data_IF_664548762269
#
_entry.id   IF_664548762269
#
_cell.length_a   1.000
_cell.length_b   1.000
_cell.length_c   1.000
_cell.angle_alpha   90.00
_cell.angle_beta   90.00
_cell.angle_gamma   90.00
#
_symmetry.space_group_name_H-M   'P 1'
#
loop_
_entity.id
_entity.type
_entity.pdbx_description
1 polymer ?
#
# COMPACT_ATOMS: atom_id res chain seq x y z
N UNK A 1 -24.47 -10.69 -8.44
CA UNK A 1 -25.24 -12.34 -7.96
C UNK A 1 -24.43 -12.92 -6.45
N UNK A 2 -24.69 -12.04 -5.75
CA UNK A 2 -24.13 -12.47 -4.22
C UNK A 2 -25.74 -12.14 -3.01
N UNK A 3 -26.89 -10.95 -3.45
CA UNK A 3 -27.54 -10.78 -2.60
C UNK A 3 -28.62 -12.12 -2.07
N UNK A 4 -28.68 -12.84 -2.98
CA UNK A 4 -29.87 -14.33 -2.71
C UNK A 4 -29.79 -15.43 -1.70
N UNK A 5 -27.99 -14.88 -1.96
CA UNK A 5 -27.69 -16.12 -0.98
C UNK A 5 -27.36 -16.34 0.21
N UNK A 6 -27.99 -14.67 0.26
CA UNK A 6 -27.48 -14.04 2.24
C UNK A 6 -28.88 -14.18 2.95
N UNK A 7 -29.93 -13.95 1.82
CA UNK A 7 -31.53 -14.27 2.56
C UNK A 7 -31.88 -16.05 2.98
N UNK A 8 -31.51 -16.77 2.01
CA UNK A 8 -31.72 -18.64 2.17
C UNK A 8 -30.91 -18.62 3.32
N UNK A 9 -29.15 -18.28 3.57
CA UNK A 9 -28.77 -18.73 5.04
C UNK A 9 -29.49 -17.97 6.38
N UNK A 10 -30.21 -16.95 6.42
CA UNK A 10 -30.40 -16.23 7.40
C UNK A 10 -32.11 -17.19 7.65
N UNK A 11 -32.47 -18.10 6.89
CA UNK A 11 -33.94 -18.54 7.49
C UNK A 11 -33.74 -19.88 8.03
N UNK A 12 -32.67 -20.54 7.63
CA UNK A 12 -31.91 -21.83 8.30
C UNK A 12 -31.58 -21.99 10.02
N UNK A 13 -30.57 -20.78 10.62
CA UNK A 13 -30.45 -20.64 11.86
C UNK A 13 -30.81 -19.15 12.16
N UNK A 14 -31.36 -20.11 13.69
CA UNK A 14 -31.98 -18.89 15.09
C UNK A 14 -33.46 -18.20 14.32
N UNK A 15 -34.35 -19.11 15.38
CA UNK A 15 -35.32 -18.24 15.42
C UNK A 15 -36.50 -19.30 16.12
N UNK A 16 -37.37 -19.48 17.38
CA UNK A 16 -37.72 -20.96 17.78
C UNK A 16 -39.58 -20.52 17.73
N UNK A 17 -39.25 -19.06 17.39
CA UNK A 17 -41.13 -19.07 17.36
C UNK A 17 -41.33 -18.92 15.93
N UNK A 18 -42.94 -19.40 15.40
CA UNK A 18 -43.89 -19.07 14.49
C UNK A 18 -44.04 -17.76 13.98
N UNK A 19 -43.97 -16.54 14.64
CA UNK A 19 -44.60 -15.54 14.10
C UNK A 19 -43.18 -14.39 13.69
N UNK A 20 -42.20 -14.78 14.16
CA UNK A 20 -40.62 -14.29 13.61
C UNK A 20 -40.48 -14.75 12.30
N UNK A 21 -40.48 -16.29 11.97
CA UNK A 21 -40.70 -16.52 10.85
C UNK A 21 -41.61 -15.91 9.47
N UNK A 22 -42.56 -16.08 10.23
CA UNK A 22 -43.95 -15.30 9.40
C UNK A 22 -43.80 -13.72 8.78
N UNK A 23 -42.99 -13.02 9.65
CA UNK A 23 -42.71 -11.69 9.72
C UNK A 23 -41.66 -11.48 8.77
N UNK A 24 -40.56 -12.48 9.13
CA UNK A 24 -39.27 -12.17 7.85
C UNK A 24 -39.74 -12.95 5.89
N UNK A 25 -40.35 -13.78 6.35
CA UNK A 25 -40.53 -14.78 5.20
C UNK A 25 -41.56 -13.22 4.57
N UNK A 26 -42.40 -12.85 5.00
CA UNK A 26 -43.31 -11.56 4.53
C UNK A 26 -42.38 -10.43 3.94
N UNK A 27 -41.55 -10.11 5.19
CA UNK A 27 -40.65 -9.13 4.23
C UNK A 27 -39.53 -9.50 3.51
N UNK A 28 -39.41 -10.57 2.78
CA UNK A 28 -38.30 -10.63 2.19
C UNK A 28 -39.36 -11.28 0.94
N UNK A 29 -40.34 -11.41 0.74
CA UNK A 29 -41.60 -11.50 -0.17
C UNK A 29 -41.87 -10.40 -0.62
N UNK A 30 -41.99 -9.08 0.44
CA UNK A 30 -41.88 -7.45 0.12
C UNK A 30 -40.71 -7.31 -0.81
N UNK A 31 -39.87 -7.67 -0.23
CA UNK A 31 -38.59 -7.31 -0.93
C UNK A 31 -38.16 -7.65 -2.65
N UNK A 32 -38.45 -9.43 -2.33
CA UNK A 32 -38.68 -9.88 -3.41
C UNK A 32 -40.18 -9.22 -4.74
N UNK A 33 -40.53 -8.86 -4.00
CA UNK A 33 -41.85 -7.70 -5.15
C UNK A 33 -41.79 -6.34 -5.08
N UNK A 34 -40.58 -5.97 -4.93
CA UNK A 34 -39.95 -4.71 -5.09
C UNK A 34 -38.43 -4.92 -5.71
N UNK A 35 -38.25 -5.67 -5.87
CA UNK A 35 -37.08 -6.19 -6.63
C UNK A 35 -37.57 -7.13 -8.21
N UNK A 36 -38.57 -7.72 -8.20
CA UNK A 36 -39.02 -8.45 -9.19
C UNK A 36 -39.64 -7.56 -10.42
N UNK A 37 -39.74 -6.25 -10.65
CA UNK A 37 -40.09 -5.46 -11.56
C UNK A 37 -39.02 -5.22 -12.51
N UNK A 38 -37.61 -5.45 -11.61
CA UNK A 38 -36.53 -4.79 -12.23
C UNK A 38 -35.51 -5.97 -12.68
N UNK A 39 -36.17 -7.28 -12.22
CA UNK A 39 -35.69 -8.51 -12.67
C UNK A 39 -36.10 -9.36 -13.94
N UNK A 40 -37.21 -9.02 -14.46
CA UNK A 40 -37.84 -9.47 -15.37
C UNK A 40 -39.16 -8.49 -16.01
N UNK A 41 -38.58 -7.86 -16.27
CA UNK A 41 -39.28 -6.49 -17.13
C UNK A 41 -38.30 -7.33 -19.11
N UNK A 42 -39.48 -7.88 -19.80
CA UNK A 42 -38.67 -8.09 -21.23
C UNK A 42 -38.61 -7.07 -21.86
N UNK A 43 -36.66 -7.08 -22.07
CA UNK A 43 -36.22 -5.68 -22.37
C UNK A 43 -36.70 -5.02 -23.62
N UNK A 44 -37.60 -6.01 -24.62
CA UNK A 44 -38.33 -5.31 -25.86
C UNK A 44 -39.60 -4.55 -25.24
N UNK A 45 -40.14 -4.98 -24.10
CA UNK A 45 -41.64 -4.38 -23.49
C UNK A 45 -40.70 -2.59 -22.74
N UNK A 46 -39.44 -2.96 -22.08
CA UNK A 46 -38.75 -1.29 -21.91
C UNK A 46 -38.03 -0.84 -23.01
N UNK A 47 -37.96 -1.26 -23.77
CA UNK A 47 -37.41 -0.66 -25.28
C UNK A 47 -38.50 0.05 -25.81
N UNK A 48 -39.38 -0.71 -25.82
CA UNK A 48 -40.73 0.59 -26.50
C UNK A 48 -41.40 1.31 -25.74
N UNK A 49 -41.36 1.37 -24.13
CA UNK A 49 -41.67 1.99 -23.48
C UNK A 49 -40.61 3.58 -23.25
N UNK A 50 -39.23 3.06 -23.59
CA UNK A 50 -38.15 4.13 -24.15
C UNK A 50 -38.54 4.84 -24.97
N UNK A 51 -39.04 3.97 -26.74
CA UNK A 51 -39.25 4.59 -27.70
C UNK A 51 -40.02 5.97 -27.21
N UNK A 52 -41.20 5.23 -26.73
CA UNK A 52 -42.38 6.44 -26.35
C UNK A 52 -41.95 7.49 -25.09
N UNK A 53 -41.19 7.20 -24.70
CA UNK A 53 -40.79 8.32 -23.51
C UNK A 53 -40.01 9.20 -24.07
N UNK A 54 -39.18 8.76 -24.97
CA UNK A 54 -37.69 9.54 -25.69
C UNK A 54 -38.80 10.71 -26.56
N UNK A 55 -39.77 9.92 -27.71
CA UNK A 55 -40.71 10.87 -28.39
C UNK A 55 -41.22 11.84 -27.50
N UNK A 56 -41.74 11.71 -25.66
CA UNK A 56 -42.74 12.58 -25.27
C UNK A 56 -41.95 13.69 -24.75
N UNK A 57 -40.30 13.19 -24.72
CA UNK A 57 -39.37 14.48 -24.11
C UNK A 57 -38.95 15.13 -25.36
N UNK A 58 -39.29 15.19 -26.54
CA UNK A 58 -39.02 15.97 -27.63
C UNK A 58 -39.87 16.87 -27.38
N UNK A 59 -41.24 16.11 -27.44
CA UNK A 59 -42.11 17.12 -27.49
C UNK A 59 -42.30 17.96 -26.37
N UNK A 60 -41.83 17.82 -25.02
CA UNK A 60 -42.08 18.57 -24.04
C UNK A 60 -40.54 19.58 -23.91
N UNK A 61 -40.18 18.98 -24.44
CA UNK A 61 -38.74 20.42 -25.33
C UNK A 61 -38.92 21.25 -26.02
N UNK A 62 -39.79 20.72 -26.92
CA UNK A 62 -40.43 21.70 -27.68
C UNK A 62 -41.59 22.56 -27.04
N UNK A 63 -41.97 22.27 -26.45
CA UNK A 63 -43.73 23.02 -25.77
C UNK A 63 -42.42 24.23 -24.32
N UNK A 64 -41.54 23.88 -23.99
CA UNK A 64 -40.95 24.26 -23.34
C UNK A 64 -39.72 25.50 -23.94
N UNK A 65 -39.62 25.34 -24.70
CA UNK A 65 -39.05 25.89 -25.73
C UNK A 65 -40.02 26.70 -26.51
N UNK A 66 -41.37 26.70 -26.82
CA UNK A 66 -42.36 27.57 -26.81
C UNK A 66 -42.66 29.07 -25.66
N UNK A 67 -42.82 28.71 -24.78
CA UNK A 67 -42.32 29.28 -23.62
C UNK A 67 -41.37 30.05 -23.35
N UNK A 68 -40.32 29.45 -23.44
CA UNK A 68 -38.95 30.51 -23.08
C UNK A 68 -38.69 31.18 -24.35
N UNK A 69 -38.86 30.67 -25.92
CA UNK A 69 -38.32 31.15 -27.12
C UNK A 69 -37.34 30.82 -27.26
N UNK A 70 -36.73 29.77 -27.15
CA UNK A 70 -35.83 28.96 -27.50
C UNK A 70 -35.96 27.73 -27.68
N UNK A 71 -36.52 27.44 -29.32
CA UNK A 71 -36.69 25.75 -29.50
C UNK A 71 -35.23 24.79 -29.65
N UNK A 72 -35.37 23.46 -29.10
CA UNK A 72 -34.53 23.13 -29.77
C UNK A 72 -34.20 22.48 -31.10
N UNK A 73 -32.30 22.67 -31.08
CA UNK A 73 -31.92 22.58 -32.65
C UNK A 73 -32.51 21.13 -33.23
N UNK A 74 -32.56 21.10 -34.33
CA UNK A 74 -32.15 19.87 -35.07
C UNK A 74 -31.33 18.86 -35.06
N UNK A 75 -30.39 19.82 -35.06
CA UNK A 75 -29.14 18.51 -34.84
C UNK A 75 -28.88 17.60 -33.39
N UNK A 76 -29.89 18.28 -32.24
CA UNK A 76 -29.61 18.01 -30.75
C UNK A 76 -30.91 16.91 -31.05
N UNK A 77 -31.71 17.07 -31.38
CA UNK A 77 -32.55 16.53 -31.87
C UNK A 77 -32.25 14.32 -32.35
N UNK A 78 -31.31 14.80 -33.67
CA UNK A 78 -31.48 14.23 -34.38
C UNK A 78 -30.02 13.51 -33.63
N UNK A 79 -29.46 13.55 -32.73
CA UNK A 79 -28.25 13.35 -31.83
C UNK A 79 -28.94 12.15 -30.78
N UNK A 80 -30.15 12.58 -29.91
CA UNK A 80 -30.70 11.77 -29.30
C UNK A 80 -31.73 10.58 -30.10
N UNK A 81 -32.38 10.73 -31.04
CA UNK A 81 -32.53 9.98 -31.89
C UNK A 81 -31.79 8.89 -31.88
N UNK A 82 -30.64 9.19 -32.21
CA UNK A 82 -29.14 8.22 -32.63
C UNK A 82 -28.59 7.74 -31.42
N UNK A 83 -28.57 8.42 -30.28
CA UNK A 83 -28.62 7.82 -28.93
C UNK A 83 -29.68 6.88 -28.80
N UNK A 84 -30.71 6.88 -28.70
CA UNK A 84 -31.77 5.91 -28.07
C UNK A 84 -32.12 4.59 -28.96
N UNK A 85 -32.10 4.60 -30.31
CA UNK A 85 -31.96 3.85 -31.58
C UNK A 85 -30.41 2.98 -30.90
N UNK A 86 -29.56 3.02 -30.61
CA UNK A 86 -28.41 2.35 -30.58
C UNK A 86 -27.58 2.14 -29.20
N UNK A 87 -28.82 2.16 -28.46
CA UNK A 87 -28.61 1.92 -26.65
C UNK A 87 -28.27 0.54 -26.29
N UNK A 88 -27.70 0.15 -25.52
CA UNK A 88 -27.05 -1.42 -25.15
C UNK A 88 -28.86 -1.77 -24.49
N UNK A 89 -28.99 -2.76 -24.23
CA UNK A 89 -30.14 -3.72 -23.43
C UNK A 89 -30.08 -3.34 -22.07
N UNK A 90 -28.81 -3.61 -21.55
CA UNK A 90 -28.17 -3.22 -20.26
C UNK A 90 -28.75 -2.82 -19.42
N UNK A 91 -28.52 -1.30 -20.29
CA UNK A 91 -28.43 0.45 -19.94
C UNK A 91 -30.08 0.80 -19.99
N UNK A 92 -30.77 -0.10 -21.30
CA UNK A 92 -32.43 0.71 -21.27
C UNK A 92 -33.48 0.99 -19.85
N UNK A 93 -33.14 -0.01 -19.00
CA UNK A 93 -33.96 -0.05 -17.97
C UNK A 93 -33.55 1.85 -16.73
N UNK A 94 -32.41 2.08 -16.56
CA UNK A 94 -31.45 2.99 -16.41
C UNK A 94 -32.11 4.21 -17.13
N UNK A 95 -31.63 4.45 -18.79
CA UNK A 95 -32.01 5.41 -19.62
C UNK A 95 -33.47 5.68 -19.49
N UNK A 96 -34.48 4.64 -19.37
CA UNK A 96 -35.79 5.10 -19.16
C UNK A 96 -36.05 5.66 -17.96
N UNK A 97 -35.61 5.38 -16.79
CA UNK A 97 -35.71 6.20 -15.92
C UNK A 97 -35.10 7.60 -15.37
N UNK A 98 -34.20 7.46 -16.55
CA UNK A 98 -33.72 9.44 -16.12
C UNK A 98 -34.73 9.57 -17.05
N UNK A 99 -34.56 9.46 -18.77
CA UNK A 99 -35.66 10.11 -19.63
C UNK A 99 -37.24 10.62 -18.84
N UNK A 100 -38.06 9.26 -17.93
CA UNK A 100 -38.85 9.55 -17.21
C UNK A 100 -38.84 11.14 -15.98
N UNK A 101 -37.80 11.36 -15.64
CA UNK A 101 -37.80 12.22 -14.83
C UNK A 101 -37.32 13.75 -15.33
N UNK A 102 -36.59 13.30 -16.13
CA UNK A 102 -36.63 14.82 -17.07
C UNK A 102 -37.77 15.00 -18.18
N UNK A 103 -38.85 14.38 -18.21
CA UNK A 103 -39.74 14.80 -18.50
C UNK A 103 -40.52 15.50 -17.58
N UNK A 104 -40.57 14.67 -16.20
CA UNK A 104 -41.24 15.45 -15.32
C UNK A 104 -40.98 16.65 -14.95
N UNK A 105 -39.71 16.67 -14.72
CA UNK A 105 -38.69 17.72 -14.16
C UNK A 105 -39.05 19.09 -15.54
N UNK A 106 -38.96 18.64 -16.40
CA UNK A 106 -39.66 19.81 -17.52
C UNK A 106 -40.80 19.93 -17.49
N UNK A 107 -42.26 19.21 -17.19
CA UNK A 107 -43.65 19.59 -17.83
C UNK A 107 -43.58 20.05 -16.22
N UNK A 108 -43.05 19.98 -15.18
CA UNK A 108 -43.31 21.27 -13.57
C UNK A 108 -42.70 22.20 -13.69
N UNK A 109 -41.97 22.41 -14.46
CA UNK A 109 -40.97 23.99 -15.32
C UNK A 109 -41.98 24.78 -15.85
N UNK A 110 -42.61 23.63 -17.02
CA UNK A 110 -43.40 24.65 -18.38
C UNK A 110 -45.03 25.29 -17.61
N UNK A 111 -45.07 24.10 -16.31
CA UNK A 111 -46.35 24.42 -15.45
C UNK A 111 -46.06 26.03 -14.39
N UNK A 112 -45.20 26.29 -14.82
CA UNK A 112 -44.64 27.51 -13.57
C UNK A 112 -44.37 28.30 -14.15
N UNK A 113 -43.50 28.18 -15.57
CA UNK A 113 -43.92 29.47 -16.60
C UNK A 113 -44.73 29.95 -16.66
N UNK A 114 -45.99 28.95 -16.94
CA UNK A 114 -47.38 29.00 -17.38
C UNK A 114 -47.95 29.92 -16.54
N UNK A 115 -48.12 29.42 -14.94
CA UNK A 115 -48.74 30.05 -13.85
C UNK A 115 -47.99 31.19 -13.90
N UNK A 116 -47.00 31.98 -14.03
CA UNK A 116 -46.22 33.58 -14.29
C UNK A 116 -47.34 34.33 -14.81
N UNK A 117 -48.11 35.05 -14.36
CA UNK A 117 -49.00 35.85 -14.74
C UNK A 117 -48.02 36.78 -14.60
N UNK A 118 -47.89 38.02 -15.82
CA UNK A 118 -46.83 39.09 -15.77
C UNK A 118 -47.64 40.15 -14.66
N UNK A 119 -46.63 40.25 -13.68
CA UNK A 119 -46.85 41.55 -12.59
C UNK A 119 -45.57 42.51 -12.61
N UNK A 120 -45.84 43.76 -12.49
CA UNK A 120 -44.86 44.48 -12.64
C UNK A 120 -43.75 44.60 -11.24
N UNK A 121 -42.84 44.68 -12.03
CA UNK A 121 -41.44 44.60 -11.18
C UNK A 121 -41.31 45.44 -9.34
N UNK A 122 -40.68 45.12 -8.76
CA UNK A 122 -39.81 45.98 -7.87
C UNK A 122 -38.58 44.96 -7.49
N UNK A 123 -37.29 45.40 -7.81
CA UNK A 123 -36.37 45.64 -8.01
C UNK A 123 -35.25 44.63 -6.71
N UNK A 124 -36.00 44.14 -6.06
CA UNK A 124 -35.43 42.95 -4.81
C UNK A 124 -35.00 41.30 -5.95
N UNK A 125 -35.99 40.97 -6.80
CA UNK A 125 -35.90 39.67 -7.32
C UNK A 125 -34.80 40.00 -8.84
N UNK A 126 -34.22 41.31 -9.24
CA UNK A 126 -33.57 41.66 -9.95
C UNK A 126 -31.54 41.46 -9.61
N UNK A 127 -31.65 41.20 -8.17
CA UNK A 127 -30.16 41.12 -7.50
C UNK A 127 -30.23 39.72 -7.12
N UNK A 128 -31.21 38.51 -6.77
CA UNK A 128 -30.93 37.24 -6.38
C UNK A 128 -30.78 36.42 -7.72
N UNK A 129 -32.29 37.11 -9.00
CA UNK A 129 -31.85 36.01 -9.92
C UNK A 129 -30.43 36.98 -10.37
N UNK A 130 -29.94 37.95 -10.47
CA UNK A 130 -28.28 38.44 -10.94
C UNK A 130 -27.50 37.70 -10.54
N UNK A 131 -27.41 37.35 -8.73
CA UNK A 131 -26.23 36.56 -8.00
C UNK A 131 -26.40 34.91 -8.71
N UNK A 132 -27.73 34.39 -8.45
CA UNK A 132 -28.12 32.91 -9.28
C UNK A 132 -27.38 33.05 -10.91
N UNK A 133 -27.72 33.85 -11.17
CA UNK A 133 -26.81 33.44 -13.13
C UNK A 133 -25.28 33.71 -13.13
N UNK A 134 -24.74 34.13 -12.37
CA UNK A 134 -23.75 34.77 -12.48
C UNK A 134 -22.95 33.25 -11.24
N UNK A 135 -23.43 32.60 -10.41
CA UNK A 135 -22.99 31.57 -10.27
C UNK A 135 -23.06 30.57 -10.84
N UNK A 136 -23.74 30.26 -11.69
CA UNK A 136 -24.00 29.28 -13.02
C UNK A 136 -23.00 29.27 -13.79
N UNK A 137 -22.95 30.74 -14.35
CA UNK A 137 -22.11 30.69 -15.48
C UNK A 137 -20.51 30.39 -15.05
N UNK A 138 -20.41 30.86 -13.39
CA UNK A 138 -18.67 30.44 -13.17
C UNK A 138 -18.55 28.57 -12.88
N UNK A 139 -20.29 28.18 -12.34
CA UNK A 139 -20.12 26.96 -11.77
C UNK A 139 -20.33 25.84 -13.46
N UNK A 140 -20.99 26.37 -14.72
CA UNK A 140 -20.34 25.74 -16.03
C UNK A 140 -19.01 26.16 -16.54
N UNK A 141 -18.56 27.52 -15.88
CA UNK A 141 -16.80 27.58 -16.68
C UNK A 141 -16.48 26.21 -15.93
N UNK A 142 -16.26 25.89 -14.71
CA UNK A 142 -15.33 25.38 -13.82
C UNK A 142 -15.55 23.72 -14.27
N UNK A 143 -17.11 23.24 -14.51
CA UNK A 143 -17.09 21.81 -15.07
C UNK A 143 -17.23 21.71 -15.96
N UNK A 144 -17.16 22.69 -17.05
CA UNK A 144 -17.22 22.48 -18.51
C UNK A 144 -15.70 21.96 -18.62
N UNK A 145 -14.94 22.82 -17.84
CA UNK A 145 -12.84 23.01 -17.89
C UNK A 145 -12.23 21.87 -17.35
N UNK A 146 -13.08 21.46 -16.09
CA UNK A 146 -12.84 20.27 -15.34
C UNK A 146 -12.98 19.05 -16.05
N UNK A 147 -14.04 18.88 -17.00
CA UNK A 147 -14.41 17.55 -17.60
C UNK A 147 -13.57 17.72 -19.12
N UNK A 148 -13.33 18.85 -19.73
CA UNK A 148 -12.34 18.84 -20.56
C UNK A 148 -11.07 18.63 -20.51
N UNK A 149 -10.40 18.06 -18.93
CA UNK A 149 -8.81 18.29 -19.18
C UNK A 149 -9.00 16.54 -18.24
N UNK A 150 -8.75 15.94 -19.29
CA UNK A 150 -8.64 14.58 -18.72
C UNK A 150 -7.69 13.98 -17.37
N UNK A 151 -6.71 14.59 -17.50
CA UNK A 151 -5.65 14.79 -16.38
C UNK A 151 -6.28 14.84 -14.90
N UNK A 152 -6.45 16.09 -15.16
CA UNK A 152 -7.37 16.67 -13.97
C UNK A 152 -8.42 15.65 -13.27
N UNK A 153 -9.31 15.23 -14.30
CA UNK A 153 -10.81 14.16 -13.84
C UNK A 153 -9.97 12.80 -13.36
N UNK A 154 -9.19 12.51 -13.74
CA UNK A 154 -8.52 11.36 -13.25
C UNK A 154 -8.14 11.46 -11.66
N UNK A 155 -7.76 12.90 -11.11
CA UNK A 155 -6.96 13.04 -9.92
C UNK A 155 -8.11 13.11 -8.80
N UNK A 156 -10.03 12.81 -9.33
CA UNK A 156 -10.55 13.15 -8.69
C UNK A 156 -11.69 12.30 -8.74
N UNK A 157 -12.54 11.69 -7.12
CA UNK A 157 -13.77 10.93 -7.43
C UNK A 157 -14.76 11.71 -8.02
N UNK A 158 -15.06 12.68 -7.73
CA UNK A 158 -16.28 13.44 -8.39
C UNK A 158 -16.01 15.22 -8.47
N UNK A 159 -16.45 15.44 -9.35
CA UNK A 159 -15.83 16.96 -9.59
C UNK A 159 -16.14 17.96 -8.56
N UNK A 160 -15.14 18.84 -8.16
CA UNK A 160 -15.23 19.68 -7.08
C UNK A 160 -16.09 21.05 -7.15
N UNK A 161 -16.40 20.95 -8.78
CA UNK A 161 -17.59 22.13 -9.17
C UNK A 161 -18.72 21.36 -8.95
N UNK A 162 -19.02 20.44 -9.50
CA UNK A 162 -20.83 19.84 -9.12
C UNK A 162 -21.26 19.16 -8.08
N UNK A 163 -20.00 18.68 -6.88
CA UNK A 163 -20.41 18.52 -5.44
C UNK A 163 -20.29 20.09 -4.67
N UNK A 164 -20.05 21.48 -4.64
CA UNK A 164 -20.20 22.58 -4.30
C UNK A 164 -21.26 23.14 -5.24
N UNK A 165 -22.24 22.72 -6.05
CA UNK A 165 -22.82 23.56 -6.63
C UNK A 165 -24.46 23.07 -6.03
N UNK A 166 -24.10 21.41 -5.98
CA UNK A 166 -25.51 20.83 -4.96
C UNK A 166 -25.10 21.39 -3.63
N UNK A 167 -24.06 21.07 -3.20
CA UNK A 167 -24.46 21.87 -1.88
C UNK A 167 -25.04 23.63 -1.67
N UNK A 168 -24.82 24.21 -2.66
CA UNK A 168 -24.70 25.87 -2.19
C UNK A 168 -26.51 25.66 -2.93
N UNK A 169 -27.03 24.67 -3.54
CA UNK A 169 -28.58 24.15 -4.41
C UNK A 169 -29.59 24.30 -3.12
N UNK A 170 -28.61 23.00 -1.85
CA UNK A 170 -29.84 22.53 -1.02
C UNK A 170 -29.70 23.54 0.47
N UNK A 171 -28.57 24.44 0.17
CA UNK A 171 -28.40 25.68 1.38
C UNK A 171 -29.12 26.79 0.84
N UNK A 172 -29.48 27.11 0.07
CA UNK A 172 -30.35 28.10 -0.92
C UNK A 172 -31.82 27.75 -0.62
N UNK A 173 -32.11 26.30 -1.09
CA UNK A 173 -33.43 25.67 -1.11
C UNK A 173 -33.73 26.14 0.47
N UNK A 174 -33.14 25.73 1.13
CA UNK A 174 -33.41 25.30 2.81
C UNK A 174 -33.06 26.73 3.47
N UNK A 175 -32.82 27.63 2.86
CA UNK A 175 -32.71 29.61 3.46
C UNK A 175 -34.14 30.02 4.08
N UNK A 176 -34.56 30.26 5.06
CA UNK A 176 -35.82 31.05 5.54
C UNK A 176 -35.96 32.59 4.99
N UNK A 177 -35.27 33.03 4.48
CA UNK A 177 -35.25 34.06 4.20
C UNK A 177 -34.44 34.55 2.94
N UNK A 178 -34.65 35.66 1.85
CA UNK A 178 -34.25 36.03 0.53
C UNK A 178 -32.52 36.86 0.94
N UNK A 179 -32.38 37.78 2.34
CA UNK A 179 -31.24 38.15 2.42
C UNK A 179 -30.51 37.03 2.66
N UNK A 180 -30.66 35.82 3.29
CA UNK A 180 -29.80 34.11 3.50
C UNK A 180 -29.65 33.93 2.45
N UNK A 181 -30.88 33.79 1.26
CA UNK A 181 -30.38 33.43 0.08
C UNK A 181 -29.03 33.89 -0.73
N UNK A 182 -29.43 35.94 -0.49
CA UNK A 182 -28.18 36.14 -1.17
C UNK A 182 -26.90 36.35 -0.78
N UNK A 183 -26.56 36.11 0.61
CA UNK A 183 -25.90 35.67 1.53
C UNK A 183 -25.03 34.54 1.02
N UNK A 184 -25.41 33.74 1.05
CA UNK A 184 -25.34 31.70 0.11
C UNK A 184 -24.90 32.02 -1.17
N UNK A 185 -25.44 32.81 -2.16
CA UNK A 185 -25.43 32.82 -3.70
C UNK A 185 -23.63 33.89 -3.62
N UNK A 186 -23.81 34.88 -2.92
CA UNK A 186 -22.48 35.66 -2.55
C UNK A 186 -20.76 34.75 -1.93
N UNK A 187 -21.50 33.98 -0.77
CA UNK A 187 -20.42 33.41 -0.47
C UNK A 187 -19.95 31.74 -1.60
N UNK A 188 -20.98 31.52 -2.07
CA UNK A 188 -21.15 30.39 -3.23
C UNK A 188 -20.10 31.08 -4.03
N UNK A 189 -20.66 32.12 -4.93
CA UNK A 189 -19.62 32.71 -5.82
C UNK A 189 -18.24 32.43 -5.45
N UNK A 190 -18.17 33.30 -5.02
CA UNK A 190 -16.34 33.68 -3.83
C UNK A 190 -16.18 32.45 -3.60
N UNK A 191 -16.30 31.07 -3.10
CA UNK A 191 -15.45 30.36 -2.92
C UNK A 191 -15.64 29.55 -4.25
N UNK A 192 -16.12 29.10 -5.11
CA UNK A 192 -16.64 28.26 -6.16
C UNK A 192 -15.70 29.07 -7.16
N UNK A 193 -15.39 30.20 -7.38
CA UNK A 193 -14.60 31.20 -7.99
C UNK A 193 -13.07 30.47 -7.52
N UNK A 194 -12.77 30.04 -6.12
CA UNK A 194 -11.75 29.85 -5.57
C UNK A 194 -11.07 28.29 -6.02
N UNK A 195 -11.97 27.82 -6.22
CA UNK A 195 -12.55 26.02 -6.94
C UNK A 195 -12.34 26.30 -8.14
N UNK A 196 -12.72 26.98 -9.42
CA UNK A 196 -12.43 27.14 -10.45
C UNK A 196 -10.94 27.45 -11.08
N UNK A 197 -10.76 28.53 -10.02
CA UNK A 197 -8.90 29.08 -10.18
C UNK A 197 -7.89 27.34 -9.87
N UNK A 198 -7.93 26.51 -8.96
CA UNK A 198 -7.41 25.47 -8.47
C UNK A 198 -7.67 24.73 -9.75
N UNK A 199 -8.98 23.98 -9.98
CA UNK A 199 -8.91 22.91 -11.04
C UNK A 199 -9.02 23.25 -12.36
N UNK A 200 -8.68 24.83 -12.82
CA UNK A 200 -8.53 25.00 -14.45
C UNK A 200 -6.88 25.72 -14.42
N UNK A 201 -6.71 26.07 -15.83
CA UNK A 201 -5.54 26.61 -15.88
C UNK A 201 -4.51 26.39 -15.16
N UNK A 202 -3.24 27.62 -14.41
CA UNK A 202 -2.32 26.53 -13.72
C UNK A 202 -2.48 26.24 -12.70
N UNK A 203 -3.44 26.31 -11.91
CA UNK A 203 -3.87 25.73 -11.00
C UNK A 203 -3.96 23.89 -11.20
N UNK A 204 -5.06 23.78 -12.19
CA UNK A 204 -4.67 22.60 -12.52
C UNK A 204 -3.07 21.74 -13.10
N UNK A 205 -2.72 22.29 -13.83
CA UNK A 205 -1.30 21.90 -13.87
C UNK A 205 -0.42 21.94 -12.82
N UNK A 206 -0.58 22.71 -11.83
CA UNK A 206 0.08 22.21 -10.30
C UNK A 206 -0.47 21.01 -9.40
N UNK A 207 -1.89 20.74 -9.50
CA UNK A 207 -2.64 19.71 -8.84
C UNK A 207 -1.88 18.24 -9.98
N UNK A 208 -1.75 18.33 -11.13
CA UNK A 208 -1.04 17.39 -11.80
C UNK A 208 0.24 16.85 -11.26
N UNK A 209 1.03 17.54 -11.37
CA UNK A 209 2.72 17.86 -10.52
C UNK A 209 2.32 16.95 -9.26
N UNK A 210 1.19 17.73 -8.38
CA UNK A 210 1.61 17.26 -7.16
C UNK A 210 1.22 15.67 -6.87
N UNK A 211 0.38 15.66 -7.47
CA UNK A 211 -0.52 13.90 -7.68
C UNK A 211 0.72 13.19 -8.40
N UNK A 212 1.28 13.64 -8.87
CA UNK A 212 2.13 12.61 -9.94
C UNK A 212 3.45 12.58 -8.69
N UNK A 213 3.55 13.40 -7.87
CA UNK A 213 4.61 13.38 -6.81
C UNK A 213 4.17 12.52 -6.04
N UNK A 214 2.75 12.22 -4.98
CA UNK A 214 1.89 12.00 -4.43
C UNK A 214 2.26 10.09 -4.47
N UNK A 215 2.36 10.13 -5.96
CA UNK A 215 2.21 8.34 -6.81
C UNK A 215 3.81 7.98 -6.36
N UNK A 216 4.70 8.94 -6.79
CA UNK A 216 5.80 8.43 -6.40
C UNK A 216 6.41 8.49 -5.23
N UNK A 217 5.65 9.15 -4.24
CA UNK A 217 5.91 8.66 -3.27
C UNK A 217 5.53 7.76 -2.53
N UNK A 218 4.31 7.15 -3.08
CA UNK A 218 3.77 6.12 -2.26
C UNK A 218 4.45 4.67 -2.56
N UNK A 219 5.11 4.92 -4.10
CA UNK A 219 6.30 3.78 -4.87
C UNK A 219 7.40 3.68 -4.31
N UNK A 220 7.66 4.29 -3.88
CA UNK A 220 8.80 4.43 -3.39
C UNK A 220 8.49 4.44 -1.25
N UNK A 221 7.80 4.91 -1.25
CA UNK A 221 7.70 4.25 0.54
C UNK A 221 7.32 3.12 0.54
N UNK A 222 6.60 2.04 -0.53
CA UNK A 222 6.43 0.54 -0.73
C UNK A 222 7.58 0.14 -0.68
N UNK A 223 9.13 0.55 -0.98
CA UNK A 223 9.95 -0.09 -1.69
C UNK A 223 10.58 0.03 -0.02
N UNK A 224 10.45 0.95 0.79
CA UNK A 224 10.94 1.69 2.07
C UNK A 224 10.99 0.74 2.56
N UNK A 225 9.71 0.36 3.02
CA UNK A 225 8.84 -0.77 3.38
C UNK A 225 9.21 -2.14 3.35
N UNK A 226 9.53 -2.57 1.90
CA UNK A 226 10.14 -3.63 1.67
C UNK A 226 11.59 -3.77 2.44
N UNK A 227 12.89 -2.93 1.93
CA UNK A 227 14.26 -2.78 2.42
C UNK A 227 14.38 -3.14 4.11
N UNK A 228 13.25 -2.09 4.59
CA UNK A 228 13.15 -2.16 5.98
C UNK A 228 13.27 -3.69 6.44
N UNK A 229 12.09 -4.03 6.19
CA UNK A 229 12.22 -5.86 6.18
C UNK A 229 13.16 -6.53 5.73
N UNK A 230 13.86 -6.37 4.64
CA UNK A 230 15.15 -6.88 4.27
C UNK A 230 15.99 -7.01 5.12
N UNK A 231 16.26 -5.21 5.52
CA UNK A 231 17.55 -4.88 6.96
C UNK A 231 17.11 -5.85 8.23
N UNK A 232 16.19 -6.54 8.75
CA UNK A 232 15.81 -6.80 9.66
C UNK A 232 16.07 -8.35 9.54
N UNK A 233 15.87 -8.63 8.43
CA UNK A 233 16.27 -10.36 8.23
C UNK A 233 17.52 -10.36 7.80
N UNK A 234 18.51 -9.60 7.56
CA UNK A 234 19.54 -9.38 7.36
C UNK A 234 20.46 -9.95 8.34
N UNK A 235 19.94 -8.58 9.49
CA UNK A 235 20.46 -8.83 10.69
C UNK A 235 20.39 -9.78 11.70
N UNK A 236 19.03 -10.73 11.18
CA UNK A 236 19.13 -11.67 11.80
C UNK A 236 19.85 -12.92 11.56
N UNK A 237 20.12 -13.08 10.43
CA UNK A 237 21.19 -13.62 9.24
C UNK A 237 22.41 -13.80 10.00
N UNK A 238 23.25 -11.89 9.94
CA UNK A 238 24.36 -11.78 10.53
C UNK A 238 24.67 -12.30 11.86
N UNK A 239 23.65 -11.92 12.67
CA UNK A 239 23.65 -12.41 14.39
C UNK A 239 23.95 -14.15 14.29
N UNK A 240 23.12 -14.72 13.75
CA UNK A 240 23.19 -16.16 13.12
C UNK A 240 24.81 -16.68 13.26
N UNK A 241 25.43 -15.67 12.36
CA UNK A 241 26.69 -16.07 11.75
C UNK A 241 27.56 -15.40 12.86
N UNK A 242 27.56 -14.60 13.58
CA UNK A 242 28.37 -13.99 14.39
C UNK A 242 28.38 -15.59 15.64
N UNK A 243 27.12 -15.64 16.27
CA UNK A 243 27.10 -17.17 17.07
C UNK A 243 27.62 -18.33 16.01
N UNK A 244 27.49 -18.70 15.49
CA UNK A 244 28.18 -19.65 14.61
C UNK A 244 29.98 -19.52 14.79
N UNK A 245 30.51 -18.58 14.27
CA UNK A 245 31.91 -18.44 14.72
C UNK A 245 32.04 -18.29 15.91
N UNK A 246 31.40 -17.82 17.06
CA UNK A 246 31.57 -18.10 18.50
C UNK A 246 31.78 -19.49 19.05
N UNK A 247 30.92 -20.33 18.44
CA UNK A 247 30.87 -21.23 18.14
C UNK A 247 32.00 -22.31 17.73
N UNK A 248 32.80 -21.81 16.81
CA UNK A 248 33.83 -22.45 16.38
C UNK A 248 35.03 -22.30 17.31
N UNK A 249 35.58 -20.72 17.53
CA UNK A 249 36.25 -20.53 18.35
C UNK A 249 36.37 -21.35 19.69
N UNK A 250 34.88 -21.32 20.37
CA UNK A 250 35.14 -22.29 21.42
C UNK A 250 35.24 -23.57 21.28
N UNK A 251 35.15 -24.71 20.23
CA UNK A 251 35.10 -26.00 19.87
C UNK A 251 36.73 -26.07 19.50
N UNK A 252 37.58 -24.70 19.11
CA UNK A 252 38.95 -24.76 18.65
C UNK A 252 39.36 -24.91 20.17
N UNK A 253 39.25 -23.87 21.02
CA UNK A 253 39.62 -23.84 22.41
C UNK A 253 39.73 -25.48 23.01
N UNK A 254 38.88 -25.68 22.86
CA UNK A 254 38.45 -26.68 23.75
C UNK A 254 39.05 -28.30 23.72
N UNK A 255 39.18 -28.13 22.09
CA UNK A 255 40.46 -28.90 21.61
C UNK A 255 41.85 -29.01 21.57
N UNK A 256 42.06 -27.58 21.46
CA UNK A 256 43.17 -27.77 22.13
C UNK A 256 43.74 -27.34 23.20
N UNK A 257 42.44 -27.56 24.44
CA UNK A 257 42.91 -27.87 25.89
C UNK A 257 43.18 -29.27 25.97
N UNK A 258 41.77 -30.39 25.68
CA UNK A 258 42.26 -31.51 25.45
C UNK A 258 43.37 -31.90 24.99
N UNK A 259 43.79 -31.34 23.98
CA UNK A 259 45.04 -32.59 23.78
C UNK A 259 46.13 -31.58 24.64
N UNK A 260 46.42 -30.60 24.83
CA UNK A 260 47.27 -30.10 26.08
C UNK A 260 47.21 -31.39 27.34
N UNK A 261 46.05 -31.43 27.81
CA UNK A 261 45.62 -32.10 29.34
C UNK A 261 46.51 -33.52 29.22
N UNK A 262 46.26 -34.31 28.26
CA UNK A 262 46.92 -35.20 28.49
C UNK A 262 48.31 -35.86 27.54
N UNK A 263 48.84 -34.57 26.72
CA UNK A 263 50.07 -34.42 26.76
C UNK A 263 50.79 -34.19 27.69
N UNK A 264 50.22 -34.14 28.65
CA UNK A 264 50.96 -34.08 29.91
C UNK A 264 52.06 -35.17 30.36
N UNK A 265 53.17 -35.97 29.92
CA UNK A 265 54.43 -36.95 30.73
C UNK A 265 54.77 -36.76 31.60
N UNK A 266 54.68 -37.18 32.57
CA UNK A 266 55.70 -36.69 34.11
C UNK A 266 56.92 -37.26 33.41
N UNK A 267 58.44 -36.68 33.78
CA UNK A 267 59.41 -36.27 33.31
C UNK A 267 59.74 -37.41 34.56
N UNK A 268 59.38 -38.91 34.23
CA UNK A 268 60.44 -39.62 35.11
C UNK A 268 61.91 -39.69 35.05
N UNK A 269 62.83 -39.16 35.77
CA UNK A 269 63.58 -39.49 35.90
C UNK A 269 64.25 -40.82 35.90
N UNK A 270 64.91 -41.36 34.73
CA UNK A 270 65.26 -42.74 34.82
C UNK A 270 66.66 -42.70 35.30
N UNK A 271 66.84 -43.29 36.29
CA UNK A 271 68.18 -43.64 36.79
C UNK A 271 68.77 -44.26 35.80
N UNK A 272 68.22 -45.37 35.35
CA UNK A 272 69.14 -45.95 33.85
C UNK A 272 69.13 -45.68 32.82
N UNK A 273 68.01 -44.64 32.35
CA UNK A 273 68.19 -43.59 31.08
C UNK A 273 69.14 -42.66 30.95
N UNK A 274 69.16 -41.95 32.46
CA UNK A 274 70.55 -41.15 32.43
C UNK A 274 71.67 -41.57 32.24
N UNK A 275 71.79 -43.15 32.72
CA UNK A 275 73.46 -43.63 32.73
C UNK A 275 73.64 -44.45 31.53
N UNK A 276 72.55 -44.42 30.72
CA UNK A 276 72.79 -45.28 29.71
C UNK A 276 72.52 -44.29 28.07
N UNK A 277 72.48 -42.41 28.40
CA UNK A 277 72.97 -41.52 27.38
C UNK A 277 74.22 -41.87 26.69
N UNK A 278 74.08 -41.84 25.27
CA UNK A 278 75.60 -41.66 24.89
C UNK A 278 75.36 -40.63 24.29
N UNK A 279 76.52 -39.06 24.48
CA UNK A 279 76.30 -38.49 23.19
C UNK A 279 77.03 -38.61 21.89
N UNK A 280 76.02 -38.25 20.85
CA UNK A 280 76.62 -38.76 19.77
C UNK A 280 76.77 -37.56 18.65
N UNK A 281 77.76 -37.29 17.97
CA UNK A 281 77.81 -36.01 17.35
C UNK A 281 76.68 -36.47 15.79
N UNK A 282 75.83 -35.35 15.86
CA UNK A 282 75.40 -35.13 14.89
C UNK A 282 75.83 -35.29 14.16
N UNK A 283 75.77 -36.23 12.35
CA UNK A 283 76.68 -35.74 10.93
C UNK A 283 76.41 -34.63 10.15
N UNK A 284 74.80 -34.14 10.56
CA UNK A 284 74.50 -33.20 9.61
C UNK A 284 74.77 -31.59 10.59
N UNK A 285 74.50 -31.34 11.82
CA UNK A 285 74.39 -30.22 12.88
C UNK A 285 75.81 -29.72 13.09
N UNK A 286 76.50 -30.93 13.15
CA UNK A 286 77.87 -30.70 13.86
C UNK A 286 77.78 -30.89 15.49
N UNK A 287 76.65 -30.72 16.12
CA UNK A 287 76.58 -30.80 17.34
C UNK A 287 76.34 -32.11 18.33
N UNK A 288 76.45 -32.00 19.63
CA UNK A 288 76.61 -33.86 20.23
C UNK A 288 74.91 -33.53 20.27
N UNK A 289 73.90 -34.70 20.09
CA UNK A 289 73.14 -35.00 20.80
C UNK A 289 72.67 -36.53 21.61
N UNK A 290 72.42 -36.13 22.52
CA UNK A 290 71.66 -37.05 23.64
C UNK A 290 71.27 -38.38 22.70
N UNK A 291 71.85 -39.63 22.83
CA UNK A 291 70.84 -40.87 21.97
C UNK A 291 70.62 -41.97 22.92
N UNK A 292 69.81 -42.98 23.20
CA UNK A 292 69.70 -44.05 24.23
C UNK A 292 70.69 -44.92 23.93
N UNK A 293 71.58 -45.93 24.47
CA UNK A 293 72.51 -46.90 24.37
C UNK A 293 71.61 -47.96 24.58
N UNK A 294 71.26 -48.32 23.65
CA UNK A 294 70.59 -49.92 23.42
C UNK A 294 71.01 -51.18 24.38
N UNK A 295 72.77 -51.23 24.06
CA UNK A 295 73.41 -52.35 24.54
C UNK A 295 73.46 -51.75 26.19
N UNK A 296 73.50 -50.60 26.97
CA UNK A 296 72.89 -50.42 28.26
C UNK A 296 71.57 -50.44 28.63
N UNK A 297 70.91 -49.83 27.97
CA UNK A 297 69.30 -50.02 28.18
C UNK A 297 68.92 -51.54 28.39
N UNK A 298 69.64 -52.53 27.68
CA UNK A 298 69.39 -54.34 27.97
C UNK A 298 70.27 -54.67 29.87
N UNK A 299 71.02 -54.11 30.45
CA UNK A 299 71.41 -54.16 31.43
C UNK A 299 70.20 -53.79 32.39
N UNK A 300 69.34 -52.87 31.96
CA UNK A 300 68.29 -52.04 33.37
C UNK A 300 67.57 -53.52 33.92
N UNK A 301 67.30 -53.16 35.18
CA UNK A 301 65.97 -54.45 35.77
C UNK A 301 64.56 -54.06 35.16
N UNK A 302 64.07 -55.30 35.45
CA UNK A 302 63.00 -55.38 35.15
C UNK A 302 61.51 -54.09 35.23
N UNK A 303 61.81 -53.57 36.03
CA UNK A 303 60.63 -52.09 36.86
C UNK A 303 61.18 -51.32 35.82
N UNK A 304 62.76 -50.75 35.82
CA UNK A 304 63.35 -50.01 34.81
C UNK A 304 62.60 -49.42 34.00
N UNK A 305 63.06 -51.37 32.67
CA UNK A 305 62.28 -51.18 31.59
C UNK A 305 60.70 -51.20 31.50
N UNK A 306 60.10 -51.61 32.41
CA UNK A 306 58.71 -51.36 32.33
C UNK A 306 58.05 -49.67 32.36
N UNK A 307 58.61 -48.92 32.97
CA UNK A 307 58.81 -47.71 33.34
C UNK A 307 58.55 -46.79 32.14
N UNK A 308 59.94 -47.07 31.53
CA UNK A 308 60.41 -46.89 30.16
C UNK A 308 59.44 -47.22 28.87
N UNK A 309 58.68 -48.50 29.12
CA UNK A 309 57.66 -48.86 28.13
C UNK A 309 56.40 -48.08 28.15
N UNK A 310 56.25 -48.01 29.84
CA UNK A 310 54.89 -47.24 30.00
C UNK A 310 54.96 -45.72 30.14
N UNK A 311 55.86 -45.17 29.59
CA UNK A 311 56.32 -43.57 29.33
C UNK A 311 56.45 -43.34 27.83
N UNK A 312 56.96 -44.52 27.39
CA UNK A 312 57.28 -44.43 25.41
C UNK A 312 55.40 -44.75 24.90
N UNK A 313 54.63 -45.68 25.44
CA UNK A 313 53.24 -46.09 25.33
C UNK A 313 52.21 -44.78 25.98
N UNK A 314 52.66 -43.49 26.85
CA UNK A 314 51.90 -42.23 27.18
C UNK A 314 52.64 -41.14 26.03
N UNK A 315 53.91 -41.39 25.50
CA UNK A 315 54.35 -40.46 24.31
C UNK A 315 53.37 -40.79 22.66
N UNK A 316 53.31 -42.01 22.95
CA UNK A 316 52.28 -42.60 21.14
C UNK A 316 51.12 -41.86 21.41
N UNK A 317 50.28 -42.34 22.50
CA UNK A 317 49.39 -42.09 22.97
C UNK A 317 48.63 -40.39 22.44
N UNK A 318 49.99 -39.62 23.32
CA UNK A 318 49.67 -38.36 23.30
C UNK A 318 50.04 -37.65 21.67
N UNK A 319 50.80 -38.31 20.79
CA UNK A 319 50.96 -38.18 19.43
C UNK A 319 50.02 -38.86 18.90
N UNK A 320 49.22 -39.45 18.93
CA UNK A 320 47.57 -39.89 18.24
C UNK A 320 46.71 -38.89 18.51
N UNK A 321 46.67 -38.33 19.70
CA UNK A 321 45.20 -37.37 20.54
C UNK A 321 45.82 -35.77 19.51
N UNK A 322 47.04 -35.74 19.40
CA UNK A 322 47.63 -34.27 19.30
C UNK A 322 47.23 -33.87 17.55
N UNK A 323 47.64 -35.05 17.03
CA UNK A 323 46.81 -35.54 15.58
C UNK A 323 45.86 -35.40 14.99
N UNK A 324 45.29 -36.08 16.01
CA UNK A 324 43.88 -36.15 15.94
C UNK A 324 43.18 -34.76 16.05
N UNK A 325 43.50 -33.89 17.10
CA UNK A 325 43.07 -32.56 17.52
C UNK A 325 43.71 -31.86 16.41
N UNK A 326 44.77 -31.80 15.68
CA UNK A 326 45.48 -31.24 14.46
C UNK A 326 44.35 -30.85 13.45
N UNK A 327 43.58 -32.19 13.21
CA UNK A 327 42.79 -32.84 11.83
C UNK A 327 41.52 -32.36 12.06
N UNK A 328 41.00 -32.13 13.54
CA UNK A 328 39.76 -31.33 13.75
C UNK A 328 39.63 -29.76 14.01
N UNK A 329 41.21 -29.64 13.96
CA UNK A 329 40.89 -28.08 13.81
C UNK A 329 41.43 -27.14 12.89
N UNK A 330 41.75 -28.10 11.60
CA UNK A 330 41.71 -28.11 10.19
C UNK A 330 40.63 -27.86 9.68
N UNK A 331 40.15 -29.05 10.15
CA UNK A 331 38.39 -28.93 9.74
C UNK A 331 37.61 -27.79 10.05
N UNK A 332 37.76 -27.25 11.48
CA UNK A 332 36.66 -26.30 12.35
C UNK A 332 38.19 -24.76 11.36
N UNK A 333 38.57 -24.61 10.96
CA UNK A 333 38.97 -23.25 10.81
C UNK A 333 38.87 -23.22 9.26
N UNK A 334 38.79 -24.50 8.54
CA UNK A 334 37.99 -24.36 7.10
C UNK A 334 36.66 -23.98 7.30
N UNK A 335 36.10 -24.54 8.26
CA UNK A 335 34.34 -24.20 8.74
C UNK A 335 33.65 -23.16 9.00
N UNK A 336 34.87 -22.26 9.66
CA UNK A 336 35.24 -20.92 10.38
C UNK A 336 35.57 -19.83 9.12
N UNK A 337 36.37 -19.99 8.28
CA UNK A 337 37.11 -19.85 7.36
C UNK A 337 35.76 -19.62 6.19
N UNK A 338 34.67 -20.62 5.84
CA UNK A 338 33.91 -20.35 4.90
C UNK A 338 32.71 -19.57 5.43
N UNK A 339 32.15 -19.37 6.97
CA UNK A 339 30.98 -18.86 7.40
C UNK A 339 31.51 -17.39 7.89
N UNK A 340 32.90 -16.93 7.78
CA UNK A 340 33.39 -15.79 8.01
C UNK A 340 33.13 -15.23 6.40
N UNK A 341 33.52 -15.31 5.42
CA UNK A 341 33.34 -15.24 3.95
C UNK A 341 31.98 -14.82 3.68
N UNK A 342 30.94 -16.24 4.23
CA UNK A 342 29.70 -15.66 4.27
C UNK A 342 29.50 -14.33 5.04
N UNK A 343 29.75 -14.34 6.31
CA UNK A 343 29.57 -12.93 7.26
C UNK A 343 29.74 -11.61 6.54
N UNK A 344 30.81 -11.83 6.16
CA UNK A 344 31.40 -10.68 5.33
C UNK A 344 30.22 -9.77 3.97
N UNK A 345 30.33 -10.63 2.95
CA UNK A 345 29.19 -10.81 2.04
C UNK A 345 27.72 -10.22 2.52
N UNK A 346 27.15 -10.78 3.63
CA UNK A 346 25.91 -10.30 3.96
C UNK A 346 26.05 -9.47 4.68
N UNK A 347 27.17 -8.83 5.50
CA UNK A 347 27.39 -7.46 5.86
C UNK A 347 27.56 -6.65 5.00
N UNK A 348 28.05 -6.61 3.67
CA UNK A 348 28.37 -5.51 2.94
C UNK A 348 26.80 -5.21 2.08
N UNK A 349 26.08 -6.65 1.71
CA UNK A 349 24.37 -6.01 1.83
C UNK A 349 23.87 -5.39 2.74
N UNK A 350 23.90 -5.82 4.12
CA UNK A 350 23.41 -4.94 5.39
C UNK A 350 23.52 -3.62 5.11
N UNK A 351 24.65 -2.95 4.31
CA UNK A 351 25.61 -1.53 5.10
C UNK A 351 24.64 -1.46 3.33
N UNK A 352 24.69 -1.83 2.41
CA UNK A 352 23.90 -1.29 0.95
C UNK A 352 22.48 -0.81 1.39
N UNK A 353 21.85 -2.13 1.83
CA UNK A 353 20.30 -1.84 2.27
C UNK A 353 20.01 -1.29 2.93
N UNK A 354 20.97 -0.55 4.43
CA UNK A 354 20.75 0.33 5.01
C UNK A 354 21.19 1.64 4.72
N UNK A 355 22.10 1.89 3.94
CA UNK A 355 22.34 3.35 2.62
C UNK A 355 21.09 3.69 1.87
N UNK A 356 20.37 2.62 1.59
CA UNK A 356 19.49 2.49 0.70
C UNK A 356 18.28 3.19 1.36
N UNK A 357 17.69 2.47 2.57
CA UNK A 357 16.69 2.72 3.47
C UNK A 357 16.59 4.60 3.74
N UNK A 358 18.05 4.39 4.30
CA UNK A 358 18.63 6.34 4.99
C UNK A 358 18.39 7.18 3.95
N UNK A 359 18.56 7.30 2.76
CA UNK A 359 18.58 7.93 1.16
C UNK A 359 16.75 7.66 0.84
N UNK A 360 16.50 6.85 1.05
CA UNK A 360 14.84 6.89 0.52
C UNK A 360 13.90 7.00 1.61
N UNK A 361 14.06 7.35 3.02
CA UNK A 361 13.42 7.61 4.06
C UNK A 361 13.57 9.27 4.12
N UNK A 362 14.99 9.76 3.75
CA UNK A 362 14.75 11.32 3.50
C UNK A 362 14.27 12.12 2.50
N UNK A 363 14.35 11.27 1.10
CA UNK A 363 14.01 11.68 0.16
C UNK A 363 11.97 11.89 0.13
N UNK A 364 11.78 11.16 0.97
CA UNK A 364 10.27 10.80 1.41
C UNK A 364 9.66 11.41 2.21
N UNK A 365 10.71 11.99 3.05
CA UNK A 365 10.35 13.28 4.15
C UNK A 365 10.29 14.55 3.79
N UNK A 366 11.10 14.85 2.70
CA UNK A 366 11.21 16.01 2.07
C UNK A 366 10.14 16.18 1.04
N UNK A 367 9.77 14.84 0.21
CA UNK A 367 8.65 15.23 -0.45
C UNK A 367 7.20 15.25 -0.16
N UNK A 368 7.05 14.36 1.68
CA UNK A 368 6.13 14.32 2.25
C UNK A 368 5.85 15.80 3.06
N UNK A 369 6.82 16.82 2.89
CA UNK A 369 6.68 18.05 3.39
C UNK A 369 6.10 18.93 2.20
N UNK A 370 6.68 18.97 0.74
CA UNK A 370 6.25 20.03 0.03
C UNK A 370 4.88 19.45 -0.21
N UNK A 371 4.64 18.48 -0.89
CA UNK A 371 3.09 17.62 -0.55
C UNK A 371 1.86 18.11 0.09
N UNK A 372 2.42 18.24 1.45
CA UNK A 372 1.83 18.39 2.84
C UNK A 372 1.30 20.11 2.46
N UNK A 373 2.39 20.90 2.33
CA UNK A 373 2.46 22.94 2.25
C UNK A 373 1.04 23.25 0.91
N UNK A 374 1.61 21.86 0.15
CA UNK A 374 0.54 22.32 -1.19
C UNK A 374 -0.98 21.74 -0.90
N UNK A 375 -0.89 20.70 -0.16
CA UNK A 375 -2.62 20.59 0.14
C UNK A 375 -3.31 21.13 1.19
N UNK A 376 -2.07 21.88 1.94
CA UNK A 376 -2.83 22.89 3.31
C UNK A 376 -3.48 24.41 2.63
N UNK A 377 -3.17 23.85 0.92
CA UNK A 377 -3.52 25.55 0.42
C UNK A 377 -5.06 25.61 -0.67
N UNK A 378 -4.89 24.11 -0.60
CA UNK A 378 -6.69 23.41 -1.37
C UNK A 378 -7.29 23.80 -0.87
N UNK A 379 -8.56 24.38 -1.34
CA UNK A 379 -9.99 24.48 -0.77
C UNK A 379 -10.72 22.95 -0.09
N UNK A 380 -11.31 23.07 0.84
CA UNK A 380 -11.82 21.98 1.14
C UNK A 380 -12.26 21.24 0.71
N UNK A 381 -13.34 21.61 -0.49
CA UNK A 381 -13.81 20.62 -2.03
C UNK A 381 -12.77 20.05 -2.39
N UNK A 382 -11.83 20.87 -3.09
CA UNK A 382 -10.73 20.43 -4.12
C UNK A 382 -10.19 19.24 -3.19
N UNK A 383 -9.72 19.20 -1.70
CA UNK A 383 -9.10 18.72 -1.00
C UNK A 383 -9.77 17.15 -0.87
N UNK A 384 -11.80 17.77 -0.66
CA UNK A 384 -12.62 16.20 -0.08
C UNK A 384 -12.24 15.37 -1.38
N UNK A 385 -12.29 16.27 -2.53
CA UNK A 385 -12.82 14.84 -3.45
C UNK A 385 -11.80 14.21 -4.35
N UNK A 386 -10.70 14.63 -3.62
CA UNK A 386 -9.34 13.19 -3.92
C UNK A 386 -9.26 12.02 -4.51
N UNK A 387 -8.39 11.72 -5.19
CA UNK A 387 -8.73 10.36 -5.49
C UNK A 387 -7.87 9.30 -4.56
N UNK A 388 -7.96 7.96 -5.18
CA UNK A 388 -7.62 7.08 -4.11
C UNK A 388 -5.95 7.14 -4.01
N UNK A 389 -5.40 7.39 -4.64
CA UNK A 389 -3.91 7.56 -4.65
C UNK A 389 -3.40 8.54 -3.43
N UNK A 390 -4.54 9.69 -3.21
CA UNK A 390 -4.29 10.63 -1.88
C UNK A 390 -4.95 9.91 -0.62
N UNK A 391 -5.28 8.89 -0.60
CA UNK A 391 -5.49 8.18 0.43
C UNK A 391 -4.84 7.09 1.17
N UNK A 392 -4.32 6.65 -0.12
CA UNK A 392 -3.11 6.01 0.14
C UNK A 392 -1.25 6.61 0.99
N UNK A 393 -1.63 7.96 -0.10
CA UNK A 393 -0.44 8.88 0.38
C UNK A 393 -0.61 9.38 1.80
N UNK A 394 -2.21 9.81 2.40
CA UNK A 394 -2.57 10.23 3.86
C UNK A 394 -2.29 9.21 4.58
N UNK A 395 -2.24 7.76 4.34
CA UNK A 395 -1.85 7.09 5.44
C UNK A 395 0.21 6.64 5.45
N UNK A 396 0.39 6.57 4.43
CA UNK A 396 1.86 6.70 4.07
C UNK A 396 2.45 7.87 4.76
N UNK A 397 2.14 8.64 4.94
CA UNK A 397 2.49 9.97 5.30
C UNK A 397 2.98 10.31 6.80
N UNK A 398 1.46 9.33 7.72
CA UNK A 398 1.81 9.30 8.77
C UNK A 398 3.13 9.22 9.62
N UNK A 399 3.80 7.99 8.75
CA UNK A 399 4.99 7.82 9.18
C UNK A 399 6.28 8.60 9.22
N UNK A 400 6.02 9.95 9.26
CA UNK A 400 6.93 10.81 8.85
C UNK A 400 6.52 12.31 9.42
N UNK A 401 5.71 12.10 10.51
CA UNK A 401 4.95 13.06 11.30
C UNK A 401 5.56 13.14 12.86
N UNK A 402 6.11 12.04 12.92
CA UNK A 402 6.76 12.39 14.67
C UNK A 402 8.09 12.53 14.52
N UNK A 403 9.22 13.36 13.86
CA UNK A 403 10.15 13.60 13.96
C UNK A 403 10.54 15.24 13.79
#
# INVERSE_FOLDING_TARGET
MSFVGFCLMSLLFRSNTPSTRLALAILCLALITLFAPLANADTGEMRAELDVAHTRLIQVLEEHGTVIGEMPDADTIEEMHVYIANLPDDQVAETLADVVRAITDIENEIERLKTASPEESDAADSELAQLHDQFYDIYSTCSNTFFKNKKVKQLFKNSPCDEYEEKIDLWVYGADSEEEKVDLYQDGIANLSKITKQVTGKGAEELVKIYEKMKSFNESHTSLSALVVERESLEKRLSAIVENLDGYQSKADNYSDDASLNCRAEQVDFDCGNRCERRVRDPILGTYRNKPDMDCLNSCNFQEKRAIADVNEQIDDCIDERDWARDKLEDIESDYNAERSRGMALSSQFEQVKDQVKMLYGRNKNLNMEIGQFLEQLHPQVFGMMGDEFQHYRMNAVSYWDE
#
